data_IF_322905150487
#
_entry.id   IF_322905150487
#
_cell.length_a   1.000
_cell.length_b   1.000
_cell.length_c   1.000
_cell.angle_alpha   90.00
_cell.angle_beta   90.00
_cell.angle_gamma   90.00
#
_symmetry.space_group_name_H-M   'P 1'
#
loop_
_entity.id
_entity.type
_entity.pdbx_description
1 polymer ?
#
# COMPACT_ATOMS: atom_id res chain seq x y z
N UNK A 1 -12.45 28.59 -23.71
CA UNK A 1 -12.27 27.34 -24.41
C UNK A 1 -11.93 27.52 -25.79
N UNK A 2 -10.40 26.67 -25.86
CA UNK A 2 -9.82 26.83 -27.05
C UNK A 2 -10.51 25.83 -28.69
N UNK A 3 -10.91 24.40 -27.60
CA UNK A 3 -11.51 23.45 -28.38
C UNK A 3 -12.69 23.01 -28.93
N UNK A 4 -13.66 24.26 -28.22
CA UNK A 4 -15.49 24.13 -28.25
C UNK A 4 -16.20 22.88 -27.51
N UNK A 5 -15.41 22.27 -27.18
CA UNK A 5 -16.07 21.17 -26.59
C UNK A 5 -16.96 21.77 -25.23
N UNK A 6 -17.76 21.00 -24.75
CA UNK A 6 -18.86 21.14 -23.58
C UNK A 6 -17.97 20.66 -22.31
N UNK A 7 -17.32 21.24 -21.78
CA UNK A 7 -16.85 20.75 -20.30
C UNK A 7 -17.97 20.51 -19.14
N UNK A 8 -18.15 19.91 -18.39
CA UNK A 8 -19.01 19.67 -17.04
C UNK A 8 -18.23 19.70 -16.28
N UNK A 9 -18.28 20.50 -14.99
CA UNK A 9 -17.41 20.30 -13.55
C UNK A 9 -17.87 19.12 -12.80
N UNK A 10 -17.08 17.95 -12.41
CA UNK A 10 -17.40 16.88 -11.77
C UNK A 10 -18.73 17.38 -10.48
N UNK A 11 -19.71 16.80 -10.04
CA UNK A 11 -20.74 16.92 -9.01
C UNK A 11 -20.06 16.54 -8.02
N UNK A 12 -20.66 17.61 -7.25
CA UNK A 12 -20.45 17.20 -5.61
C UNK A 12 -20.29 15.84 -4.77
N UNK A 13 -20.81 14.71 -5.17
CA UNK A 13 -20.38 13.96 -4.81
C UNK A 13 -19.05 12.91 -5.75
N UNK A 14 -18.94 13.86 -6.80
CA UNK A 14 -17.31 13.58 -7.55
C UNK A 14 -15.86 14.00 -6.70
N UNK A 15 -16.65 14.67 -5.69
CA UNK A 15 -15.68 15.42 -4.40
C UNK A 15 -15.44 15.18 -3.78
N UNK A 16 -16.63 14.48 -3.02
CA UNK A 16 -16.28 14.00 -1.69
C UNK A 16 -15.56 12.01 -1.65
N UNK A 17 -14.57 12.20 -0.45
CA UNK A 17 -13.93 11.18 -0.15
C UNK A 17 -14.80 9.95 -0.09
N UNK A 18 -16.02 9.83 0.25
CA UNK A 18 -16.71 8.45 0.68
C UNK A 18 -17.55 8.51 -0.44
N UNK A 19 -17.75 9.03 -0.99
CA UNK A 19 -18.57 8.52 -2.61
C UNK A 19 -17.59 8.91 -3.85
N UNK A 20 -17.63 9.30 -4.85
CA UNK A 20 -16.89 9.08 -6.53
C UNK A 20 -16.16 9.97 -6.40
N UNK A 21 -15.65 10.10 -5.44
CA UNK A 21 -14.26 11.82 -5.16
C UNK A 21 -13.22 10.86 -4.64
N UNK A 22 -13.86 9.45 -4.42
CA UNK A 22 -12.77 8.56 -3.38
C UNK A 22 -11.68 8.56 -4.51
N UNK A 23 -10.43 8.25 -3.57
CA UNK A 23 -8.83 7.46 -4.20
C UNK A 23 -9.07 5.99 -4.10
N UNK A 24 -9.30 5.86 -5.56
CA UNK A 24 -9.56 3.80 -6.19
C UNK A 24 -8.35 2.92 -4.98
N UNK A 25 -7.71 3.41 -5.04
CA UNK A 25 -6.34 3.03 -4.44
C UNK A 25 -6.49 2.42 -2.88
N UNK A 26 -6.99 3.42 -2.08
CA UNK A 26 -7.36 3.40 -0.99
C UNK A 26 -8.97 3.05 -0.47
N UNK A 27 -10.03 3.86 -1.19
CA UNK A 27 -11.20 3.80 -1.04
C UNK A 27 -11.54 4.60 -0.22
N UNK A 28 -10.68 5.62 -0.30
CA UNK A 28 -11.23 7.07 0.22
C UNK A 28 -10.26 6.78 2.22
N UNK A 29 -9.80 5.82 2.55
CA UNK A 29 -9.42 5.43 3.57
C UNK A 29 -8.42 6.55 4.15
N UNK A 30 -7.35 7.04 2.41
CA UNK A 30 -6.15 7.48 2.76
C UNK A 30 -4.96 7.01 3.64
N UNK A 31 -5.03 5.70 3.96
CA UNK A 31 -4.41 4.39 4.18
C UNK A 31 -4.50 3.16 3.51
N UNK A 32 -3.68 2.50 3.38
CA UNK A 32 -3.08 1.22 2.93
C UNK A 32 -2.32 0.43 3.67
N UNK A 33 -2.66 -1.06 3.72
CA UNK A 33 -1.78 -2.23 4.38
C UNK A 33 -1.04 -2.95 3.42
N UNK A 34 0.32 -2.45 4.48
CA UNK A 34 1.40 -2.91 3.11
C UNK A 34 2.40 -3.79 4.11
N UNK A 35 3.21 -5.05 3.81
CA UNK A 35 3.96 -5.90 4.71
C UNK A 35 5.06 -5.02 5.20
N UNK A 36 5.20 -5.27 6.10
CA UNK A 36 6.21 -4.67 6.71
C UNK A 36 7.71 -5.50 7.25
N UNK A 37 8.87 -5.23 6.21
CA UNK A 37 9.49 -6.29 6.19
C UNK A 37 10.60 -6.56 7.40
N UNK A 38 10.61 -5.53 8.30
CA UNK A 38 11.20 -5.88 9.69
C UNK A 38 10.57 -6.92 10.30
N UNK A 39 9.55 -7.38 9.99
CA UNK A 39 8.21 -8.53 10.53
C UNK A 39 8.61 -9.80 10.40
N UNK A 40 8.98 -9.55 8.93
CA UNK A 40 9.06 -11.19 8.34
C UNK A 40 10.20 -12.16 8.96
N UNK A 41 11.46 -11.50 9.87
CA UNK A 41 12.52 -12.79 10.57
C UNK A 41 12.61 -11.82 11.60
N UNK A 42 11.58 -12.34 12.73
CA UNK A 42 11.75 -11.25 14.21
C UNK A 42 12.72 -12.10 15.36
N UNK A 43 13.44 -13.16 14.95
CA UNK A 43 14.29 -13.32 15.18
C UNK A 43 15.68 -13.89 14.87
N UNK A 44 16.65 -12.99 14.26
CA UNK A 44 17.73 -13.12 13.80
C UNK A 44 18.76 -14.28 14.35
N UNK A 45 18.48 -14.31 15.28
CA UNK A 45 19.42 -15.50 15.93
C UNK A 45 19.04 -17.28 15.23
N UNK A 46 17.93 -16.96 14.68
CA UNK A 46 17.66 -18.28 13.94
C UNK A 46 17.99 -18.63 12.78
N UNK A 47 18.58 -19.62 12.10
CA UNK A 47 19.12 -19.79 10.76
C UNK A 47 17.65 -20.00 10.10
N UNK A 48 17.50 -19.76 8.77
CA UNK A 48 16.63 -20.04 7.49
C UNK A 48 15.98 -21.37 7.95
N UNK A 49 17.02 -22.51 8.23
CA UNK A 49 16.56 -23.90 8.31
C UNK A 49 15.81 -23.87 9.43
N UNK A 50 15.87 -23.83 10.04
CA UNK A 50 15.02 -23.44 11.91
C UNK A 50 13.68 -22.79 12.07
N UNK A 51 14.02 -22.04 11.10
CA UNK A 51 12.69 -21.40 10.40
C UNK A 51 12.50 -19.66 10.72
N UNK A 52 13.79 -18.84 10.67
CA UNK A 52 14.16 -17.16 10.94
C UNK A 52 12.92 -17.13 10.43
N UNK A 53 12.42 -17.45 8.86
CA UNK A 53 11.63 -16.60 8.20
C UNK A 53 10.07 -16.66 8.22
N UNK A 54 9.75 -16.34 8.65
CA UNK A 54 8.58 -16.40 9.59
C UNK A 54 7.51 -16.73 8.39
N UNK A 55 6.96 -16.04 7.23
CA UNK A 55 6.06 -15.77 6.22
C UNK A 55 6.04 -17.89 5.64
N UNK A 56 7.18 -17.83 5.52
CA UNK A 56 7.48 -19.69 4.48
C UNK A 56 7.03 -20.34 5.99
N UNK A 57 7.17 -20.40 7.01
CA UNK A 57 7.05 -21.20 8.35
C UNK A 57 5.46 -21.15 8.18
N UNK A 58 4.89 -19.70 8.38
CA UNK A 58 3.26 -19.90 8.70
C UNK A 58 2.27 -20.08 7.50
N UNK A 59 3.00 -19.66 6.34
CA UNK A 59 2.12 -19.93 5.56
C UNK A 59 2.18 -21.74 4.72
N UNK A 60 2.75 -22.40 5.28
CA UNK A 60 3.28 -23.54 4.72
C UNK A 60 3.96 -23.71 3.30
N UNK A 61 4.73 -22.54 2.82
CA UNK A 61 5.86 -22.64 2.32
C UNK A 61 7.15 -23.23 2.74
N UNK A 62 7.26 -24.80 3.02
CA UNK A 62 8.16 -25.89 3.31
C UNK A 62 9.14 -25.81 2.00
N UNK A 63 9.15 -26.01 1.35
CA UNK A 63 10.69 -25.92 0.12
C UNK A 63 11.20 -24.70 -0.09
N UNK A 64 10.96 -22.93 0.30
CA UNK A 64 11.58 -22.05 0.32
C UNK A 64 13.17 -22.11 0.80
N UNK A 65 13.36 -22.77 2.26
CA UNK A 65 14.80 -22.83 2.22
C UNK A 65 14.88 -23.34 1.70
N UNK A 66 15.18 -24.83 1.30
CA UNK A 66 15.94 -24.92 -0.02
C UNK A 66 15.70 -24.60 -1.36
N UNK A 67 14.81 -24.07 -1.85
CA UNK A 67 15.08 -23.58 -3.10
C UNK A 67 15.52 -22.04 -2.80
N UNK A 68 15.63 -21.37 -1.56
CA UNK A 68 17.03 -20.37 -1.60
C UNK A 68 18.50 -20.52 -1.05
N UNK A 69 18.58 -21.56 -1.45
CA UNK A 69 19.46 -22.35 -1.24
C UNK A 69 20.55 -22.07 -2.39
N UNK A 70 19.58 -22.96 -3.35
CA UNK A 70 19.72 -23.24 -4.79
C UNK A 70 20.16 -21.92 -5.17
N UNK A 71 19.61 -20.86 -4.46
CA UNK A 71 20.27 -18.96 -5.43
C UNK A 71 21.26 -18.81 -4.32
N UNK A 72 22.20 -19.56 -3.81
CA UNK A 72 23.31 -19.46 -3.06
C UNK A 72 23.05 -18.71 -1.61
N UNK A 73 22.16 -18.77 -0.73
CA UNK A 73 21.82 -18.09 0.11
C UNK A 73 22.08 -19.41 1.19
N UNK A 74 23.13 -19.47 2.16
CA UNK A 74 23.43 -19.99 3.77
C UNK A 74 22.08 -20.30 4.41
N UNK A 75 21.34 -21.44 4.82
CA UNK A 75 20.41 -21.48 5.57
C UNK A 75 20.49 -21.82 6.36
N UNK A 76 22.13 -22.08 7.01
CA UNK A 76 21.86 -23.50 8.17
C UNK A 76 23.02 -22.75 9.24
N UNK A 77 23.00 -21.09 8.71
CA UNK A 77 23.74 -20.22 9.51
C UNK A 77 22.47 -19.51 10.29
N UNK A 78 23.07 -18.41 11.81
CA UNK A 78 22.09 -17.41 12.25
C UNK A 78 21.63 -16.29 10.96
N UNK A 79 20.81 -16.10 10.82
CA UNK A 79 20.03 -14.98 9.54
C UNK A 79 21.07 -13.59 9.66
N UNK A 80 21.32 -13.42 11.42
CA UNK A 80 22.18 -12.37 11.44
C UNK A 80 23.79 -12.37 10.93
N UNK A 81 24.01 -13.48 10.17
CA UNK A 81 24.92 -13.78 9.56
C UNK A 81 25.25 -13.73 8.73
N UNK A 82 24.85 -13.41 7.80
CA UNK A 82 23.91 -13.97 6.29
C UNK A 82 24.39 -12.26 5.50
N UNK A 83 25.40 -12.34 4.48
CA UNK A 83 25.51 -11.22 3.31
C UNK A 83 24.46 -10.39 3.57
N UNK A 84 24.51 -9.11 3.13
CA UNK A 84 23.55 -8.18 2.49
C UNK A 84 23.14 -8.82 1.21
N UNK A 85 24.00 -9.08 0.42
CA UNK A 85 23.29 -10.06 -1.01
C UNK A 85 22.54 -11.31 -1.03
N UNK A 86 22.84 -11.54 0.49
CA UNK A 86 22.10 -13.19 0.62
C UNK A 86 20.44 -12.82 1.72
N UNK A 87 20.63 -11.64 2.44
CA UNK A 87 19.29 -10.85 3.10
C UNK A 87 18.27 -10.23 2.01
N UNK A 88 19.29 -9.82 0.58
CA UNK A 88 18.57 -9.34 -0.49
C UNK A 88 17.80 -10.03 -0.91
N UNK A 89 18.51 -10.92 -0.99
CA UNK A 89 17.59 -12.46 -1.78
C UNK A 89 16.74 -13.07 -1.10
N UNK A 90 16.43 -12.88 0.42
CA UNK A 90 15.67 -13.51 1.14
C UNK A 90 14.37 -12.62 1.08
N UNK A 91 14.49 -11.23 0.76
CA UNK A 91 13.76 -10.29 1.47
C UNK A 91 12.66 -9.78 0.02
N UNK A 92 14.01 -9.53 -1.53
CA UNK A 92 13.54 -9.22 -2.73
C UNK A 92 13.64 -10.33 -3.95
N UNK A 93 14.33 -11.00 -3.94
CA UNK A 93 14.76 -12.08 -4.44
C UNK A 93 13.40 -11.85 -5.32
N UNK A 94 14.24 -12.03 -7.11
CA UNK A 94 13.00 -12.21 -8.14
C UNK A 94 12.40 -13.76 -8.12
N UNK A 95 10.76 -14.12 -8.03
CA UNK A 95 10.49 -15.26 -8.54
C UNK A 95 11.03 -15.82 -9.80
N UNK A 96 11.85 -16.79 -9.07
CA UNK A 96 12.37 -18.16 -10.09
C UNK A 96 12.28 -19.71 -9.67
N UNK A 97 12.25 -20.46 -11.08
CA UNK A 97 12.47 -21.76 -10.70
C UNK A 97 13.27 -22.32 -10.37
N UNK A 98 13.58 -23.32 -9.59
CA UNK A 98 14.28 -24.00 -9.12
C UNK A 98 14.08 -25.24 -9.05
N UNK A 99 15.13 -26.31 -9.38
CA UNK A 99 15.25 -27.96 -9.33
C UNK A 99 15.63 -27.94 -7.70
N UNK A 100 14.77 -28.65 -6.72
CA UNK A 100 15.40 -28.87 -5.47
C UNK A 100 15.07 -30.25 -5.49
N UNK A 101 15.98 -30.94 -4.28
CA UNK A 101 16.08 -32.54 -4.28
C UNK A 101 15.43 -32.47 -2.64
N UNK A 102 14.51 -33.10 -3.03
CA UNK A 102 13.53 -33.29 -1.74
C UNK A 102 13.33 -35.04 -1.04
N UNK A 103 14.07 -34.70 0.23
CA UNK A 103 13.45 -35.83 1.06
C UNK A 103 12.19 -36.28 1.78
N UNK A 104 11.30 -37.26 1.76
CA UNK A 104 10.31 -37.58 2.31
C UNK A 104 11.27 -38.35 3.85
N UNK A 105 10.11 -37.92 4.47
CA UNK A 105 9.88 -38.74 5.62
C UNK A 105 10.47 -40.18 5.46
N UNK A 106 10.10 -41.06 4.74
CA UNK A 106 10.12 -42.45 4.11
C UNK A 106 11.29 -43.03 3.15
N UNK A 107 12.52 -42.31 3.33
CA UNK A 107 14.06 -42.08 2.72
C UNK A 107 13.86 -42.10 1.10
N UNK A 108 12.41 -41.83 0.64
CA UNK A 108 12.41 -41.43 -1.29
C UNK A 108 12.72 -40.13 -1.22
N UNK A 109 13.33 -39.87 -2.13
CA UNK A 109 14.13 -38.80 -2.78
C UNK A 109 13.49 -38.09 -4.06
N UNK A 110 13.20 -36.88 -4.14
CA UNK A 110 12.26 -36.52 -5.15
C UNK A 110 13.00 -34.86 -5.73
N UNK A 111 13.19 -34.96 -7.21
CA UNK A 111 13.56 -33.63 -7.59
C UNK A 111 11.83 -32.94 -7.78
N UNK A 112 11.48 -32.01 -7.60
CA UNK A 112 11.29 -31.00 -7.30
C UNK A 112 11.21 -29.73 -8.02
N UNK A 113 10.62 -28.88 -9.17
CA UNK A 113 11.06 -28.35 -9.52
C UNK A 113 9.66 -27.25 -8.88
N UNK A 114 10.40 -26.12 -8.08
CA UNK A 114 9.78 -25.60 -7.04
C UNK A 114 9.83 -23.65 -7.39
N UNK A 115 8.84 -23.51 -7.75
CA UNK A 115 8.84 -21.35 -7.89
C UNK A 115 9.68 -21.16 -6.39
N UNK A 116 10.60 -20.48 -6.48
CA UNK A 116 10.81 -19.26 -5.19
C UNK A 116 10.06 -18.09 -5.09
N UNK A 117 9.59 -18.30 -4.04
CA UNK A 117 9.01 -16.69 -3.18
C UNK A 117 10.15 -16.20 -2.35
N UNK A 118 10.19 -14.60 -2.54
CA UNK A 118 10.77 -14.23 -1.38
C UNK A 118 9.87 -13.68 -0.21
N UNK A 119 10.19 -13.62 1.31
CA UNK A 119 9.63 -13.39 2.22
C UNK A 119 8.48 -12.35 1.95
N UNK A 120 8.63 -10.94 1.67
CA UNK A 120 7.97 -10.25 1.10
C UNK A 120 6.74 -10.61 -0.06
N UNK A 121 6.98 -11.37 -0.71
CA UNK A 121 5.99 -11.66 -1.93
C UNK A 121 5.08 -13.05 -0.95
N UNK A 122 5.69 -13.83 -0.55
CA UNK A 122 5.18 -14.64 0.46
C UNK A 122 3.92 -14.18 1.30
N UNK A 123 4.17 -12.98 1.55
CA UNK A 123 3.62 -12.53 2.85
C UNK A 123 2.28 -11.55 2.04
N UNK A 124 2.43 -10.87 0.77
CA UNK A 124 1.78 -10.27 -0.14
C UNK A 124 0.86 -11.18 -0.88
N UNK A 125 1.05 -13.07 -1.02
CA UNK A 125 0.66 -13.59 -1.27
C UNK A 125 -0.41 -13.89 -0.57
N UNK A 126 -0.10 -14.17 0.75
CA UNK A 126 -1.16 -14.90 1.84
C UNK A 126 -1.97 -13.58 2.05
N UNK A 127 -1.55 -12.07 1.94
CA UNK A 127 -2.70 -11.14 2.33
C UNK A 127 -4.02 -11.37 1.14
N UNK A 128 -3.66 -11.56 -0.25
CA UNK A 128 -4.35 -11.36 -1.34
C UNK A 128 -5.48 -12.57 -1.38
N UNK A 129 -4.62 -13.81 -0.75
CA UNK A 129 -5.17 -15.13 -1.04
C UNK A 129 -6.04 -15.57 0.21
N UNK A 130 -5.95 -14.03 1.68
CA UNK A 130 -6.95 -14.68 2.81
C UNK A 130 -8.62 -14.44 2.65
N UNK A 131 -9.07 -15.89 3.16
CA UNK A 131 -10.22 -15.77 2.86
C UNK A 131 -11.52 -16.06 4.36
N UNK A 132 -10.39 -16.60 5.33
CA UNK A 132 -10.43 -16.75 6.90
C UNK A 132 -10.19 -16.00 7.86
N UNK A 133 -10.89 -15.52 8.89
CA UNK A 133 -10.51 -14.76 9.88
C UNK A 133 -9.56 -15.39 10.57
N UNK A 134 -8.86 -16.54 10.59
CA UNK A 134 -7.94 -17.14 11.55
C UNK A 134 -6.69 -16.69 10.29
N UNK A 135 -7.00 -16.90 8.98
CA UNK A 135 -5.53 -16.55 8.30
C UNK A 135 -5.38 -15.09 8.42
N UNK A 136 -6.39 -13.85 8.36
CA UNK A 136 -5.94 -12.76 8.77
C UNK A 136 -5.68 -12.42 9.95
N UNK A 137 -5.54 -12.94 11.26
CA UNK A 137 -4.62 -13.16 12.34
C UNK A 137 -3.07 -12.94 12.14
N UNK A 138 -3.02 -14.20 11.15
CA UNK A 138 -1.60 -14.80 11.05
C UNK A 138 -0.70 -13.82 10.10
N UNK A 139 -1.77 -12.71 9.01
CA UNK A 139 -0.50 -12.22 8.94
C UNK A 139 -0.84 -10.37 9.01
N UNK A 140 -1.66 -10.22 10.06
CA UNK A 140 -1.46 -9.18 10.72
C UNK A 140 -0.39 -8.46 11.17
N UNK A 141 0.29 -9.52 11.95
CA UNK A 141 1.88 -9.18 12.11
C UNK A 141 2.77 -9.04 11.41
N UNK A 142 2.45 -9.03 9.90
CA UNK A 142 3.36 -8.76 9.17
C UNK A 142 3.26 -7.31 8.30
N UNK A 143 1.77 -6.81 9.29
CA UNK A 143 1.04 -5.55 7.79
C UNK A 143 1.48 -4.09 9.10
N UNK A 144 2.05 -3.08 8.34
CA UNK A 144 1.56 -2.34 8.80
C UNK A 144 0.73 -1.16 8.13
N UNK A 145 -0.08 0.24 8.72
CA UNK A 145 -0.34 1.00 8.37
C UNK A 145 0.44 2.26 7.38
N UNK A 146 0.18 2.12 6.00
CA UNK A 146 0.80 3.30 5.70
C UNK A 146 0.24 4.35 4.59
N UNK A 147 0.41 5.53 4.96
CA UNK A 147 -0.07 6.54 3.91
C UNK A 147 -0.07 6.04 2.39
N UNK A 148 -1.50 6.17 1.97
CA UNK A 148 -1.58 5.66 0.73
C UNK A 148 -0.52 6.01 -0.24
N UNK A 149 -0.07 5.42 -1.58
CA UNK A 149 1.16 5.87 -1.86
C UNK A 149 0.44 6.73 -2.93
N UNK A 150 -0.64 5.88 -3.49
CA UNK A 150 -1.90 7.29 -4.81
C UNK A 150 -1.90 8.71 -4.19
N UNK A 151 -2.61 8.94 -3.02
CA UNK A 151 -3.16 10.00 -2.84
C UNK A 151 -2.37 10.89 -1.80
N UNK A 152 -1.34 9.94 -1.25
CA UNK A 152 -0.94 10.59 -0.09
C UNK A 152 -1.21 11.06 1.12
N UNK A 153 -2.33 10.44 1.75
CA UNK A 153 -3.43 10.42 3.12
C UNK A 153 -4.28 11.62 2.70
N UNK A 154 -4.62 11.80 1.08
CA UNK A 154 -5.38 13.12 0.92
C UNK A 154 -7.26 12.65 0.62
N UNK A 155 -6.92 10.93 0.79
CA UNK A 155 -8.31 10.17 0.31
C UNK A 155 -8.83 10.30 -0.67
N UNK A 156 -8.53 11.68 -1.50
CA UNK A 156 -9.40 12.23 -2.75
C UNK A 156 -8.43 11.46 -4.13
N UNK A 157 -9.28 11.06 -5.23
CA UNK A 157 -9.21 10.87 -6.48
C UNK A 157 -8.15 11.60 -7.39
N UNK A 158 -7.32 11.34 -8.31
CA UNK A 158 -6.69 12.48 -8.64
C UNK A 158 -7.13 13.47 -9.46
N UNK A 159 -8.37 13.04 -9.98
CA UNK A 159 -9.27 13.84 -10.66
C UNK A 159 -9.77 14.97 -9.80
N UNK A 160 -10.00 14.77 -8.40
CA UNK A 160 -10.26 15.80 -7.45
C UNK A 160 -9.39 16.36 -6.93
N UNK A 161 -8.00 16.26 -6.44
CA UNK A 161 -7.08 17.00 -6.50
C UNK A 161 -6.44 17.70 -7.93
N UNK A 162 -6.72 16.90 -9.57
CA UNK A 162 -6.61 17.91 -10.30
C UNK A 162 -7.63 19.23 -9.95
N UNK A 163 -8.63 19.61 -9.64
CA UNK A 163 -9.66 20.33 -9.67
C UNK A 163 -9.62 21.54 -9.05
N UNK A 164 -9.33 22.89 -8.89
CA UNK A 164 -8.74 23.82 -8.17
C UNK A 164 -9.58 24.76 -8.49
N UNK A 165 -10.30 25.71 -7.09
CA UNK A 165 -10.27 26.79 -6.23
C UNK A 165 -9.97 27.64 -6.11
N UNK A 166 -10.01 29.12 -6.98
CA UNK A 166 -8.65 30.29 -6.19
C UNK A 166 -7.41 29.96 -5.91
N UNK A 167 -7.46 28.94 -6.95
CA UNK A 167 -5.58 28.19 -6.84
C UNK A 167 -5.36 27.52 -5.49
N UNK A 168 -6.63 26.64 -5.10
CA UNK A 168 -5.97 25.59 -4.00
C UNK A 168 -7.16 24.52 -4.73
N UNK A 169 -6.79 22.89 -4.37
CA UNK A 169 -7.62 22.15 -4.65
C UNK A 169 -8.22 21.79 -3.26
N UNK A 170 -9.40 20.94 -2.89
CA UNK A 170 -9.72 20.28 -2.23
C UNK A 170 -9.17 19.83 -0.79
N UNK A 171 -7.73 19.11 -1.60
CA UNK A 171 -7.22 18.72 -0.21
C UNK A 171 -5.94 19.47 0.08
N UNK A 172 -5.28 20.65 -0.51
CA UNK A 172 -5.10 21.64 0.05
C UNK A 172 -6.05 22.69 0.98
N UNK A 173 -7.13 23.16 0.69
CA UNK A 173 -7.93 23.50 1.34
C UNK A 173 -8.36 23.20 2.69
N UNK A 174 -8.46 21.63 2.89
CA UNK A 174 -8.78 20.58 3.68
C UNK A 174 -7.32 20.54 4.78
N UNK A 175 -6.08 21.15 4.60
CA UNK A 175 -5.14 21.13 5.15
C UNK A 175 -4.73 22.73 5.90
N UNK A 176 -5.55 23.48 5.47
CA UNK A 176 -5.13 24.83 6.07
C UNK A 176 -5.85 25.00 7.58
N UNK A 177 -4.88 25.65 8.44
CA UNK A 177 -5.85 25.91 9.72
C UNK A 177 -6.99 26.77 9.74
N UNK A 178 -8.17 27.00 10.63
CA UNK A 178 -9.42 27.49 10.41
C UNK A 178 -9.21 28.99 9.61
N UNK A 179 -8.10 29.45 10.68
CA UNK A 179 -8.17 31.10 10.20
C UNK A 179 -7.61 31.16 8.62
N UNK A 180 -6.78 30.14 8.34
CA UNK A 180 -6.21 30.26 7.04
C UNK A 180 -7.43 30.04 5.73
N UNK A 181 -8.00 29.12 6.24
CA UNK A 181 -8.89 28.51 5.47
C UNK A 181 -10.29 29.81 5.04
N UNK A 182 -10.78 30.36 6.08
CA UNK A 182 -11.38 31.69 6.37
C UNK A 182 -11.08 32.64 5.56
N UNK A 183 -9.67 32.93 5.42
CA UNK A 183 -8.71 33.98 4.66
C UNK A 183 -9.04 33.73 3.21
N UNK A 184 -8.72 32.46 3.46
CA UNK A 184 -8.65 31.50 1.75
C UNK A 184 -10.39 31.57 1.38
N UNK A 185 -11.44 31.34 2.20
CA UNK A 185 -12.89 31.45 1.31
C UNK A 185 -13.42 32.90 1.07
N UNK A 186 -12.80 33.69 1.91
CA UNK A 186 -13.10 35.46 1.51
C UNK A 186 -12.84 35.53 0.05
N UNK A 187 -11.63 35.53 -0.01
CA UNK A 187 -10.77 35.33 -1.36
C UNK A 187 -11.31 34.93 -2.56
N UNK A 188 -12.39 33.91 -2.22
CA UNK A 188 -13.18 33.19 -3.29
C UNK A 188 -13.69 33.49 -4.32
N UNK A 189 -14.83 34.70 -3.80
CA UNK A 189 -15.99 35.40 -4.74
C UNK A 189 -15.09 36.21 -5.96
N UNK A 190 -13.63 37.24 -5.22
CA UNK A 190 -13.07 37.81 -5.80
C UNK A 190 -12.39 36.99 -7.59
N UNK A 191 -12.22 35.53 -7.23
CA UNK A 191 -12.15 34.53 -8.74
C UNK A 191 -12.58 34.40 -9.58
N UNK A 192 -13.86 34.52 -9.00
CA UNK A 192 -15.32 33.83 -9.77
C UNK A 192 -15.97 34.78 -10.87
N UNK A 193 -16.02 34.38 -11.77
CA UNK A 193 -17.24 35.09 -12.75
C UNK A 193 -18.34 36.14 -12.45
N UNK A 194 -18.65 37.56 -12.37
CA UNK A 194 -19.35 38.22 -12.05
C UNK A 194 -21.01 37.45 -11.40
N UNK A 195 -21.68 36.79 -12.23
CA UNK A 195 -22.65 35.83 -12.05
C UNK A 195 -22.57 34.87 -11.61
N UNK A 196 -21.60 34.30 -10.51
CA UNK A 196 -21.31 33.38 -9.69
C UNK A 196 -21.01 34.27 -8.36
N UNK A 197 -20.61 35.14 -7.87
CA UNK A 197 -20.20 35.96 -6.63
C UNK A 197 -21.81 35.97 -5.73
N UNK A 198 -22.69 36.29 -6.38
CA UNK A 198 -23.57 36.63 -5.13
C UNK A 198 -24.01 35.29 -4.82
N UNK A 199 -24.05 33.77 -5.39
CA UNK A 199 -24.08 32.73 -4.89
C UNK A 199 -22.94 32.11 -3.94
N UNK A 200 -21.66 32.77 -4.34
CA UNK A 200 -20.70 32.06 -3.42
C UNK A 200 -20.55 33.10 -2.15
N UNK A 201 -21.19 34.22 -1.68
CA UNK A 201 -21.09 35.41 -1.06
C UNK A 201 -22.20 34.37 0.20
N UNK A 202 -23.54 34.36 -0.26
CA UNK A 202 -24.09 33.51 0.42
C UNK A 202 -23.82 32.07 0.87
N UNK A 203 -23.25 31.51 -0.01
CA UNK A 203 -22.44 29.95 0.79
C UNK A 203 -21.45 30.34 1.92
N UNK A 204 -20.56 31.45 1.37
CA UNK A 204 -19.61 31.65 2.32
C UNK A 204 -20.39 32.28 4.19
N UNK A 205 -21.20 33.30 3.65
CA UNK A 205 -21.90 33.77 5.08
C UNK A 205 -22.48 32.69 5.66
N UNK A 206 -23.05 31.39 5.26
CA UNK A 206 -23.47 30.51 5.88
C UNK A 206 -22.39 29.17 6.83
N UNK A 207 -21.50 29.68 6.36
CA UNK A 207 -20.44 28.64 6.83
C UNK A 207 -19.38 29.79 8.17
N UNK A 208 -19.47 31.07 8.04
CA UNK A 208 -19.01 32.13 9.07
C UNK A 208 -19.61 32.44 10.52
N UNK A 209 -20.71 31.69 10.10
CA UNK A 209 -22.04 32.29 10.95
C UNK A 209 -21.77 30.98 12.06
#
# INVERSE_FOLDING_TARGET
PVCGESFYGPGAEAMAFNSDGACPVCSGTGMVREVDDSTLVPDESLSIEDGAVLPWKLFGLIAMPKTVAELGVRIDVPFSELTEEERHTVFAGEETKKMIVWHSKNGKVFELNCTYYNAHRAAENALHNVESEKGLDKIRKFLREAPCPECKGTRLSKAVRATTLAGKNLAEATALTLDELLQWVDSVPATLPPEMRPMALSIIGSLTD
#
